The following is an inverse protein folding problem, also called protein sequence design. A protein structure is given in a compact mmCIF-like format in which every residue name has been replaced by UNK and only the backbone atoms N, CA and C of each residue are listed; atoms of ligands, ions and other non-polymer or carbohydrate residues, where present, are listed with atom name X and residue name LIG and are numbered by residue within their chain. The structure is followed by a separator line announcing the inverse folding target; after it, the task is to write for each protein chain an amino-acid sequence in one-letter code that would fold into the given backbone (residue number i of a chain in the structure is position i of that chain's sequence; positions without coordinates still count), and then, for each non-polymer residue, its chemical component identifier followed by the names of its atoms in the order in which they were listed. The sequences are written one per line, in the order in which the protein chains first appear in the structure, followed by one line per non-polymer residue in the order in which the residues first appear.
data_IF_503404720449
#
_entry.id   IF_503404720449
#
_cell.length_a   1.000
_cell.length_b   1.000
_cell.length_c   1.000
_cell.angle_alpha   90.00
_cell.angle_beta   90.00
_cell.angle_gamma   90.00
#
_symmetry.space_group_name_H-M   'P 1'
#
loop_
_entity.id
_entity.type
_entity.pdbx_description
1 polymer ?
#
# COMPACT_ATOMS: atom_id res chain seq x y z
N UNK A 1 7.72 20.08 -0.96
CA UNK A 1 8.58 19.19 -0.85
C UNK A 1 9.38 18.90 0.51
N UNK A 2 8.74 17.15 0.62
CA UNK A 2 9.07 16.41 1.73
C UNK A 2 9.76 15.54 1.87
N UNK A 3 10.79 14.91 3.06
CA UNK A 3 11.63 14.14 2.33
C UNK A 3 10.84 12.86 3.86
N UNK A 4 10.16 11.70 3.00
CA UNK A 4 9.79 10.80 3.89
C UNK A 4 10.53 9.67 4.45
N UNK A 5 10.98 9.58 5.78
CA UNK A 5 11.82 8.27 6.10
C UNK A 5 10.73 7.06 6.92
N UNK A 6 10.98 6.17 5.93
CA UNK A 6 9.65 4.68 6.26
C UNK A 6 10.03 4.09 6.78
N UNK A 7 11.67 4.21 7.77
CA UNK A 7 12.30 3.52 8.63
C UNK A 7 11.89 3.89 10.14
N UNK A 8 11.33 5.11 10.10
CA UNK A 8 11.41 6.13 11.49
C UNK A 8 9.56 5.84 11.89
N UNK A 9 8.60 5.70 10.46
CA UNK A 9 7.35 6.39 10.73
C UNK A 9 6.54 4.81 11.06
N UNK A 10 5.30 4.28 11.94
CA UNK A 10 5.30 3.93 12.52
C UNK A 10 3.45 4.04 11.41
N UNK A 11 3.33 2.60 10.86
CA UNK A 11 1.37 2.77 10.06
C UNK A 11 0.42 2.77 11.70
N UNK A 12 -0.59 3.47 11.44
CA UNK A 12 -1.94 3.44 12.36
C UNK A 12 -2.40 2.19 11.84
N UNK A 13 -3.32 1.59 12.84
CA UNK A 13 -4.75 0.50 12.49
C UNK A 13 -5.23 0.66 11.12
N UNK A 14 -5.79 -0.21 10.40
CA UNK A 14 -6.79 -0.09 9.37
C UNK A 14 -8.24 0.96 9.36
N UNK A 15 -8.89 1.32 10.30
CA UNK A 15 -9.79 2.05 11.26
C UNK A 15 -8.99 3.62 11.17
N UNK A 16 -7.97 3.38 11.53
CA UNK A 16 -7.15 4.73 11.74
C UNK A 16 -6.49 5.11 10.14
N UNK A 17 -6.86 4.44 9.21
CA UNK A 17 -5.56 4.59 8.09
C UNK A 17 -5.55 6.09 7.30
N UNK A 18 -6.47 6.69 7.24
CA UNK A 18 -6.28 8.22 7.75
C UNK A 18 -5.17 8.72 7.43
N UNK A 19 -5.05 8.35 8.96
CA UNK A 19 -3.79 8.96 9.52
C UNK A 19 -2.18 8.12 8.79
N UNK A 20 -2.44 7.12 7.86
CA UNK A 20 -1.47 6.73 7.52
C UNK A 20 -0.68 7.29 6.11
N UNK A 21 -1.45 8.56 5.58
CA UNK A 21 -1.43 9.65 4.80
C UNK A 21 -0.37 10.13 4.72
N UNK A 22 0.85 10.33 4.38
CA UNK A 22 2.13 11.20 4.44
C UNK A 22 2.41 11.99 3.75
N UNK A 23 1.79 11.61 2.53
CA UNK A 23 1.99 13.27 1.63
C UNK A 23 0.49 13.01 0.46
N UNK A 24 0.02 13.84 0.70
CA UNK A 24 -0.87 14.26 -0.53
C UNK A 24 -0.41 15.35 -1.25
N UNK A 25 -0.93 15.47 -2.95
CA UNK A 25 -1.46 16.51 -3.72
C UNK A 25 -2.93 16.17 -4.68
N UNK A 26 -2.77 16.83 -5.62
CA UNK A 26 -4.63 16.62 -6.51
C UNK A 26 -3.81 15.31 -7.53
N UNK A 27 -2.83 15.06 -7.83
CA UNK A 27 -2.04 14.44 -8.51
C UNK A 27 -1.76 12.67 -8.10
N UNK A 28 -0.95 13.03 -6.89
CA UNK A 28 -0.68 11.37 -6.03
C UNK A 28 -1.05 11.68 -4.77
N UNK A 29 -0.75 10.30 -3.96
CA UNK A 29 -0.90 10.61 -2.56
C UNK A 29 -0.62 9.19 -2.07
N UNK A 30 1.03 9.52 -1.11
CA UNK A 30 1.86 8.57 -0.62
C UNK A 30 1.06 8.07 0.89
N UNK A 31 1.24 6.91 1.19
CA UNK A 31 0.64 6.40 2.41
C UNK A 31 1.56 5.53 2.90
N UNK A 32 1.30 5.31 4.52
CA UNK A 32 1.90 3.80 4.53
C UNK A 32 1.01 3.23 4.72
N UNK A 33 1.70 1.36 4.56
CA UNK A 33 0.64 0.59 4.89
C UNK A 33 1.54 -0.46 6.03
N UNK A 34 1.33 -0.41 7.29
CA UNK A 34 1.80 -1.45 8.01
C UNK A 34 1.00 -2.48 8.58
N UNK A 35 1.05 -3.62 8.12
CA UNK A 35 0.87 -4.58 8.77
C UNK A 35 1.26 -5.73 9.65
N UNK A 36 0.64 -5.69 10.62
CA UNK A 36 1.35 -6.61 12.23
C UNK A 36 1.20 -8.06 11.73
N UNK A 37 2.16 -8.68 12.16
CA UNK A 37 1.80 -10.31 12.23
C UNK A 37 0.69 -10.90 12.18
N UNK A 38 0.34 -11.99 10.79
CA UNK A 38 -0.81 -12.28 10.41
C UNK A 38 -1.50 -11.26 10.16
N UNK A 39 -1.16 -9.89 9.82
CA UNK A 39 -2.04 -8.40 9.80
C UNK A 39 -2.63 -9.07 7.78
N UNK A 40 -3.96 -8.25 7.50
CA UNK A 40 -5.13 -8.85 6.40
C UNK A 40 -4.99 -7.57 5.97
N UNK A 41 -6.13 -7.08 4.69
CA UNK A 41 -6.60 -5.94 4.41
C UNK A 41 -7.35 -6.89 3.81
N UNK A 42 -8.76 -6.82 3.56
CA UNK A 42 -9.84 -7.54 2.79
C UNK A 42 -10.09 -6.72 2.15
N UNK A 43 -10.67 -7.14 0.80
CA UNK A 43 -10.84 -6.51 -0.33
C UNK A 43 -11.41 -5.26 -0.42
N UNK A 44 -10.61 -4.24 -0.67
CA UNK A 44 -10.86 -3.22 -1.38
C UNK A 44 -10.83 -2.74 -2.96
N UNK A 45 -11.64 -1.84 -3.27
CA UNK A 45 -11.74 -1.51 -4.58
C UNK A 45 -10.74 -0.20 -4.63
N UNK A 46 -9.91 -0.35 -5.67
CA UNK A 46 -9.20 1.06 -6.03
C UNK A 46 -9.36 1.30 -7.27
N UNK A 47 -10.26 2.31 -7.51
CA UNK A 47 -10.65 2.70 -8.52
C UNK A 47 -9.09 4.23 -9.49
N UNK A 48 -7.99 4.02 -8.85
CA UNK A 48 -6.66 4.59 -9.17
C UNK A 48 -5.57 3.59 -9.15
N UNK A 49 -4.79 4.07 -10.26
CA UNK A 49 -3.87 3.49 -10.09
C UNK A 49 -3.06 3.36 -8.92
N UNK A 50 -2.30 2.28 -9.13
CA UNK A 50 -1.39 2.04 -7.63
C UNK A 50 0.07 1.93 -7.68
N UNK A 51 0.99 1.89 -6.59
CA UNK A 51 2.31 1.41 -6.72
C UNK A 51 2.63 1.12 -5.09
N UNK A 52 2.06 -0.06 -5.41
CA UNK A 52 3.04 -0.71 -3.86
C UNK A 52 4.84 -1.01 -3.56
N UNK A 53 5.34 -0.76 -3.12
CA UNK A 53 6.80 -1.04 -2.98
C UNK A 53 6.89 -1.39 -1.18
N UNK A 54 7.62 -2.85 -0.76
CA UNK A 54 7.91 -3.76 -0.19
C UNK A 54 8.80 -2.99 0.51
N UNK A 55 9.27 -2.01 2.15
CA UNK A 55 10.30 -1.72 2.23
C UNK A 55 10.67 -2.44 3.31
N UNK A 56 9.95 -3.80 4.05
CA UNK A 56 10.52 -4.52 4.79
C UNK A 56 9.14 -5.62 4.70
N UNK A 57 9.72 -7.24 5.08
CA UNK A 57 8.87 -8.06 5.32
C UNK A 57 8.33 -8.86 3.76
N UNK A 58 7.61 -9.37 3.87
CA UNK A 58 7.14 -9.78 3.20
C UNK A 58 5.28 -10.05 2.75
N UNK A 59 4.74 -10.04 1.68
CA UNK A 59 3.14 -9.64 1.49
C UNK A 59 2.57 -11.01 0.42
N UNK A 60 1.71 -10.93 0.61
CA UNK A 60 0.74 -11.94 -0.04
C UNK A 60 -0.20 -10.64 -0.77
N UNK A 61 -0.10 -10.15 -2.02
CA UNK A 61 -1.03 -9.23 -2.40
C UNK A 61 -1.92 -10.27 -3.81
N UNK A 62 -3.28 -10.03 -3.67
CA UNK A 62 -4.36 -10.71 -4.36
C UNK A 62 -4.99 -9.20 -5.25
N UNK A 63 -4.32 -9.26 -6.18
CA UNK A 63 -5.24 -8.61 -7.25
C UNK A 63 -5.97 -9.30 -8.82
N UNK A 64 -7.22 -8.66 -8.70
CA UNK A 64 -8.52 -9.37 -9.47
C UNK A 64 -8.59 -10.46 -9.22
N UNK A 65 -8.22 -11.03 -7.89
CA UNK A 65 -7.94 -12.54 -7.65
C UNK A 65 -7.05 -13.43 -7.96
N UNK A 66 -6.00 -13.25 -8.17
CA UNK A 66 -5.16 -13.64 -8.73
C UNK A 66 -4.03 -12.66 -7.96
N UNK A 67 -3.28 -13.64 -6.63
CA UNK A 67 -2.16 -13.65 -5.76
C UNK A 67 -0.71 -13.93 -6.17
N UNK A 68 -0.14 -12.78 -5.90
CA UNK A 68 1.48 -12.59 -5.93
C UNK A 68 1.80 -11.85 -4.80
N UNK A 69 3.40 -12.77 -4.72
CA UNK A 69 3.97 -12.65 -3.11
C UNK A 69 5.15 -11.76 -3.55
N UNK A 70 5.66 -10.52 -3.07
CA UNK A 70 6.38 -9.86 -2.81
C UNK A 70 7.46 -9.86 -2.09
N UNK A 71 8.51 -9.39 -2.16
CA UNK A 71 9.59 -9.66 -1.00
C UNK A 71 10.09 -8.20 -0.66
N UNK A 72 10.74 -7.60 0.35
CA UNK A 72 11.53 -6.31 0.47
C UNK A 72 12.14 -6.03 -0.89
N UNK A 73 11.83 -4.49 -1.14
CA UNK A 73 12.44 -3.92 -2.16
C UNK A 73 11.87 -4.42 -3.61
N UNK A 74 10.81 -5.37 -3.54
CA UNK A 74 9.99 -5.37 -4.89
C UNK A 74 8.96 -4.60 -4.71
N UNK A 75 8.51 -4.31 -5.62
CA UNK A 75 6.97 -3.47 -6.19
C UNK A 75 6.35 -4.26 -7.11
N UNK A 76 4.54 -3.59 -6.92
CA UNK A 76 3.49 -3.86 -7.75
C UNK A 76 3.11 -2.60 -8.07
N UNK A 77 3.03 -2.64 -9.82
CA UNK A 77 2.04 -1.14 -9.98
C UNK A 77 1.09 -1.40 -10.94
N UNK A 78 0.60 -1.46 -10.81
CA UNK A 78 -1.25 -2.11 -11.18
C UNK A 78 -2.08 -0.67 -11.66
N UNK A 79 -3.24 -1.04 -12.52
CA UNK A 79 -4.48 -0.24 -12.93
C UNK A 79 -5.10 -0.09 -11.66
N UNK A 80 -6.37 0.47 -11.97
CA UNK A 80 -7.46 -0.19 -11.07
C UNK A 80 -7.73 -1.25 -10.83
N UNK A 81 -8.15 -1.63 -9.83
CA UNK A 81 -8.37 -3.55 -9.56
C UNK A 81 -8.94 -3.54 -8.12
N UNK A 82 -9.28 -4.35 -7.76
CA UNK A 82 -9.55 -5.01 -6.75
C UNK A 82 -8.45 -5.57 -5.85
N UNK A 83 -8.41 -5.39 -4.58
CA UNK A 83 -6.82 -5.61 -4.12
C UNK A 83 -7.16 -6.19 -3.00
N UNK A 84 -6.55 -7.16 -2.25
CA UNK A 84 -6.75 -7.63 -0.93
C UNK A 84 -5.47 -8.21 -0.11
N UNK A 85 -4.84 -8.00 1.17
CA UNK A 85 -3.60 -8.14 1.19
C UNK A 85 -3.48 -8.77 2.37
N UNK A 86 -2.33 -10.05 2.50
CA UNK A 86 -1.76 -10.62 3.87
C UNK A 86 -0.90 -10.52 3.86
N UNK A 87 -0.29 -10.45 4.99
CA UNK A 87 1.07 -11.06 5.49
C UNK A 87 0.84 -12.17 6.99
N UNK A 88 2.25 -13.04 6.83
CA UNK A 88 2.72 -13.95 7.84
C UNK A 88 3.27 -13.03 8.96
N UNK A 89 4.44 -12.86 8.21
CA UNK A 89 5.77 -12.53 9.39
C UNK A 89 5.34 -10.64 9.88
N UNK A 90 4.48 -9.89 9.49
CA UNK A 90 4.29 -8.72 8.97
C UNK A 90 5.06 -8.03 7.94
N UNK A 91 4.80 -7.47 7.42
CA UNK A 91 5.05 -6.27 6.24
C UNK A 91 4.89 -4.91 6.30
N UNK A 92 5.78 -3.87 5.55
CA UNK A 92 5.76 -2.67 5.66
C UNK A 92 5.90 -2.32 4.48
N UNK A 93 4.58 -1.65 3.72
CA UNK A 93 4.92 -1.16 2.37
C UNK A 93 4.60 0.36 2.52
N UNK A 94 5.07 0.65 1.31
CA UNK A 94 4.59 2.29 0.99
C UNK A 94 3.76 2.27 0.12
N UNK A 95 2.29 3.06 -0.26
CA UNK A 95 1.48 3.01 -1.00
C UNK A 95 1.30 3.98 -1.65
N UNK A 96 1.61 4.33 -2.87
CA UNK A 96 1.55 5.52 -4.21
C UNK A 96 0.12 5.65 -5.20
N UNK A 97 -1.09 6.07 -4.81
CA UNK A 97 -2.24 5.88 -5.28
C UNK A 97 -2.19 7.77 -6.61
N UNK A 98 -2.17 7.03 -7.62
CA UNK A 98 -2.07 8.33 -8.67
C UNK A 98 -3.43 8.50 -9.05
N UNK A 99 -4.06 9.56 -9.41
CA UNK A 99 -5.16 9.83 -9.36
C UNK A 99 -5.78 10.00 -10.69
N UNK A 100 -6.68 9.60 -11.67
CA UNK A 100 -7.15 9.69 -12.62
C UNK A 100 -7.61 11.49 -13.10
N UNK A 101 -6.86 11.71 -13.68
CA UNK A 101 -7.66 12.89 -14.00
C UNK A 101 -8.34 12.94 -15.28
N UNK A 102 -9.93 13.25 -15.40
CA UNK A 102 -10.51 13.39 -16.67
C UNK A 102 -10.21 14.09 -17.42
N UNK A 103 -9.83 13.92 -18.46
CA UNK A 103 -9.59 14.95 -19.68
C UNK A 103 -10.45 15.96 -20.34
#
# INVERSE_FOLDING_TARGET
MEILDFTKIAGFPYAERQKNVLYKTDDFKIRIIDLPENGTISECDMIAHVVFVVMYGQVDVTVNGKEYRLSEKQSLASEPATFSMRTENGAKLMGIQIQKHEK
#
